data_IF_151016847404
#
_entry.id   IF_151016847404
#
_cell.length_a   1.000
_cell.length_b   1.000
_cell.length_c   1.000
_cell.angle_alpha   90.00
_cell.angle_beta   90.00
_cell.angle_gamma   90.00
#
_symmetry.space_group_name_H-M   'P 1'
#
loop_
_entity.id
_entity.type
_entity.pdbx_description
1 polymer ?
#
# COMPACT_ATOMS: atom_id res chain seq x y z
N UNK A 1 10.95 12.51 -5.24
CA UNK A 1 11.86 11.24 -3.97
C UNK A 1 13.21 11.88 -4.16
N UNK A 2 13.80 12.84 -5.07
CA UNK A 2 15.39 13.33 -5.35
C UNK A 2 15.23 14.13 -3.94
N UNK A 3 14.55 14.91 -3.79
CA UNK A 3 14.58 15.77 -2.43
C UNK A 3 14.98 15.29 -0.97
N UNK A 4 13.82 13.70 -1.23
CA UNK A 4 13.85 13.17 -0.07
C UNK A 4 15.79 12.64 0.07
N UNK A 5 15.71 11.71 -0.82
CA UNK A 5 17.47 11.36 -0.93
C UNK A 5 18.55 12.11 -0.21
N UNK A 6 18.54 13.73 -1.14
CA UNK A 6 18.96 14.96 -0.30
C UNK A 6 19.59 15.09 0.91
N UNK A 7 17.75 15.11 1.54
CA UNK A 7 17.60 15.49 2.70
C UNK A 7 18.37 14.58 3.82
N UNK A 8 18.05 13.28 3.48
CA UNK A 8 18.66 11.83 3.83
C UNK A 8 20.19 11.78 3.94
N UNK A 9 21.03 13.04 3.60
CA UNK A 9 22.42 12.63 2.88
C UNK A 9 22.61 11.83 2.15
N UNK A 10 21.70 10.86 1.25
CA UNK A 10 22.39 10.04 0.13
C UNK A 10 22.64 10.54 -1.22
N UNK A 11 22.88 9.90 -2.37
CA UNK A 11 22.96 10.80 -3.77
C UNK A 11 21.75 11.21 -3.93
N UNK A 12 21.64 12.01 -4.67
CA UNK A 12 20.54 12.72 -5.46
C UNK A 12 20.03 11.71 -6.09
N UNK A 13 19.06 11.11 -5.91
CA UNK A 13 18.46 9.89 -6.86
C UNK A 13 16.76 9.67 -6.36
N UNK A 14 16.30 9.23 -7.33
CA UNK A 14 14.58 8.94 -7.58
C UNK A 14 14.00 7.98 -6.93
N UNK A 15 15.51 7.01 -6.25
CA UNK A 15 15.30 5.78 -5.96
C UNK A 15 16.15 5.93 -4.47
N UNK A 16 16.00 6.53 -3.34
CA UNK A 16 16.57 6.62 -2.23
C UNK A 16 16.90 5.43 -1.53
N UNK A 17 17.06 4.61 -0.55
CA UNK A 17 17.57 3.65 0.22
C UNK A 17 16.74 4.27 1.96
N UNK A 18 16.66 5.31 1.68
CA UNK A 18 16.13 5.81 3.45
C UNK A 18 14.23 5.61 2.94
N UNK A 19 13.62 5.19 2.17
CA UNK A 19 12.12 5.22 1.76
C UNK A 19 11.67 3.82 1.31
N UNK A 20 11.06 2.83 1.82
CA UNK A 20 10.21 1.48 1.22
C UNK A 20 10.26 2.27 -0.01
N UNK A 21 10.39 0.79 -1.10
CA UNK A 21 10.53 1.23 -2.35
C UNK A 21 9.25 1.28 -3.13
N UNK A 22 8.11 0.64 -2.70
CA UNK A 22 6.70 0.58 -2.44
C UNK A 22 5.99 2.22 -2.49
N UNK A 23 6.69 2.71 -1.14
CA UNK A 23 5.94 3.75 -0.90
C UNK A 23 6.70 4.71 -1.72
N UNK A 24 7.82 4.86 -2.10
CA UNK A 24 8.77 5.94 -2.93
C UNK A 24 8.03 5.75 -4.54
N UNK A 25 7.51 4.70 -4.92
CA UNK A 25 6.63 4.53 -6.08
C UNK A 25 5.03 5.16 -5.79
N UNK A 26 4.92 5.11 -4.85
CA UNK A 26 3.21 5.58 -4.99
C UNK A 26 3.69 7.32 -4.76
N UNK A 27 4.48 7.75 -3.81
CA UNK A 27 4.69 8.89 -3.89
C UNK A 27 5.08 9.95 -5.20
N UNK A 28 6.04 9.27 -6.10
CA UNK A 28 6.39 9.04 -6.91
C UNK A 28 5.15 9.58 -8.12
N UNK A 29 3.97 8.66 -7.87
CA UNK A 29 2.94 8.55 -9.02
C UNK A 29 2.00 9.54 -8.27
N UNK A 30 1.84 10.28 -7.14
CA UNK A 30 1.14 11.13 -6.19
C UNK A 30 1.65 12.39 -6.99
N UNK A 31 2.74 12.62 -6.83
CA UNK A 31 3.30 13.72 -7.26
C UNK A 31 3.39 14.44 -8.62
N UNK A 32 3.31 13.05 -9.47
CA UNK A 32 3.43 13.14 -10.80
C UNK A 32 1.62 13.40 -11.74
N UNK A 33 1.15 12.57 -10.84
CA UNK A 33 -0.68 13.42 -11.02
C UNK A 33 -1.11 14.36 -10.00
N UNK A 34 -0.30 15.08 -9.23
CA UNK A 34 -1.31 15.91 -8.45
C UNK A 34 -1.05 17.17 -9.39
N UNK A 35 -2.10 18.09 -9.38
CA UNK A 35 -1.99 19.73 -10.19
C UNK A 35 -0.77 20.52 -9.36
N UNK A 36 -0.25 21.03 -10.16
CA UNK A 36 1.00 22.58 -9.66
C UNK A 36 0.48 22.95 -8.40
N UNK A 37 -0.44 23.58 -8.28
CA UNK A 37 -1.02 24.42 -7.28
C UNK A 37 -1.25 23.65 -6.29
N UNK A 38 -1.21 22.28 -6.14
CA UNK A 38 -1.30 21.55 -5.14
C UNK A 38 0.06 20.73 -4.82
N UNK A 39 0.42 20.71 -5.83
CA UNK A 39 1.63 20.27 -5.28
C UNK A 39 2.86 20.78 -4.33
N UNK A 40 3.20 22.04 -3.79
CA UNK A 40 3.40 22.54 -3.05
C UNK A 40 2.93 21.80 -1.40
N UNK A 41 1.81 21.24 -1.41
CA UNK A 41 1.57 20.79 -0.24
C UNK A 41 2.05 19.39 0.08
N UNK A 42 2.56 18.92 -0.94
CA UNK A 42 3.29 17.11 -0.86
C UNK A 42 5.32 17.58 -0.49
N UNK A 43 4.96 18.94 -0.69
CA UNK A 43 6.52 19.17 -0.33
C UNK A 43 6.51 18.93 1.00
N UNK A 44 5.83 19.39 1.76
CA UNK A 44 5.62 19.39 3.55
C UNK A 44 5.64 17.79 3.79
N UNK A 45 5.44 16.62 3.24
CA UNK A 45 5.61 15.69 3.75
C UNK A 45 6.84 14.76 3.28
N UNK A 46 7.68 15.59 2.56
CA UNK A 46 9.14 14.97 2.08
C UNK A 46 9.76 14.47 3.56
N UNK A 47 9.79 15.35 4.39
CA UNK A 47 10.74 14.68 5.31
C UNK A 47 10.44 13.51 5.96
N UNK A 48 8.81 13.27 6.18
CA UNK A 48 7.99 12.62 6.92
C UNK A 48 8.54 10.64 6.25
N UNK A 49 8.98 10.66 4.78
CA UNK A 49 9.39 9.44 3.99
C UNK A 49 10.32 8.71 4.61
N UNK A 50 11.27 9.62 5.04
CA UNK A 50 12.68 9.52 5.38
C UNK A 50 12.80 8.47 6.53
N UNK A 51 13.80 7.27 6.50
CA UNK A 51 13.99 6.39 7.72
C UNK A 51 12.91 5.63 7.72
N UNK A 52 11.52 5.42 6.57
CA UNK A 52 11.15 4.47 6.29
C UNK A 52 11.28 3.51 5.08
N UNK A 53 12.30 3.25 5.81
CA UNK A 53 12.98 1.79 5.23
C UNK A 53 12.73 0.82 5.50
N UNK A 54 12.20 -0.59 4.70
CA UNK A 54 11.87 -1.68 5.67
C UNK A 54 11.85 -3.01 4.44
N UNK A 55 12.12 -4.22 4.86
CA UNK A 55 12.23 -5.20 4.15
C UNK A 55 11.24 -6.25 4.10
N UNK A 56 10.41 -5.52 4.95
CA UNK A 56 9.15 -6.88 5.51
C UNK A 56 8.09 -6.60 4.67
N UNK A 57 7.59 -7.57 4.22
CA UNK A 57 6.19 -7.96 2.95
C UNK A 57 5.02 -6.96 3.58
N UNK A 58 4.89 -6.85 4.61
CA UNK A 58 4.26 -6.58 5.55
C UNK A 58 3.89 -4.73 4.90
N UNK A 59 5.20 -4.11 4.83
CA UNK A 59 4.49 -2.97 4.33
C UNK A 59 4.13 -2.44 3.40
N UNK A 60 5.02 -3.96 2.36
CA UNK A 60 4.27 -3.64 0.58
C UNK A 60 2.43 -3.85 1.06
N UNK A 61 2.26 -5.20 1.37
CA UNK A 61 0.26 -5.24 1.70
C UNK A 61 0.07 -4.56 2.37
N UNK A 62 0.24 -3.56 3.25
CA UNK A 62 -0.50 -2.40 3.80
C UNK A 62 -0.36 -1.31 2.83
N UNK A 63 1.05 -1.29 2.17
CA UNK A 63 0.34 0.30 0.98
C UNK A 63 -0.29 -0.36 -0.26
N UNK A 64 -0.26 -1.60 -0.46
CA UNK A 64 -0.93 -1.96 -1.63
C UNK A 64 -2.94 -1.62 -0.67
N UNK A 65 -3.13 -2.16 0.37
CA UNK A 65 -4.20 -2.31 1.12
C UNK A 65 -4.82 -0.68 1.23
N UNK A 66 -3.99 -0.27 1.40
CA UNK A 66 -4.28 1.36 1.85
C UNK A 66 -4.54 1.68 0.23
N UNK A 67 -4.37 1.75 -0.93
CA UNK A 67 -4.05 2.50 -1.81
C UNK A 67 -5.60 1.86 -2.60
N UNK A 68 -5.46 0.66 -2.49
CA UNK A 68 -6.90 -0.25 -3.37
C UNK A 68 -7.97 0.25 -2.39
N UNK A 69 -7.92 0.32 -1.43
CA UNK A 69 -8.93 1.03 -0.15
C UNK A 69 -10.37 2.30 -0.69
N UNK A 70 -8.80 3.08 -0.62
CA UNK A 70 -8.87 4.31 -0.85
C UNK A 70 -9.76 4.26 -2.04
N UNK A 71 -8.67 3.92 -3.19
CA UNK A 71 -9.42 4.15 -4.22
C UNK A 71 -10.48 3.59 -4.66
N UNK A 72 -10.89 2.53 -4.31
CA UNK A 72 -12.15 1.35 -4.54
C UNK A 72 -13.40 2.18 -4.89
N UNK A 73 -13.67 2.75 -3.99
CA UNK A 73 -15.37 3.65 -3.86
C UNK A 73 -15.42 4.36 -4.44
N UNK A 74 -14.36 5.06 -5.47
CA UNK A 74 -14.13 6.51 -6.11
C UNK A 74 -14.09 5.98 -7.47
N UNK A 75 -13.50 4.83 -7.71
CA UNK A 75 -12.78 4.19 -9.28
C UNK A 75 -13.98 4.24 -9.93
N UNK A 76 -14.09 4.24 -11.01
CA UNK A 76 -14.77 4.32 -12.60
C UNK A 76 -15.18 2.15 -12.12
N UNK A 77 -16.27 1.72 -12.62
CA UNK A 77 -16.96 0.26 -12.24
C UNK A 77 -15.98 -0.59 -13.06
N UNK A 78 -15.67 -0.21 -14.27
CA UNK A 78 -14.42 -1.21 -14.55
C UNK A 78 -13.42 -0.78 -14.08
N UNK A 79 -12.92 -0.82 -13.61
CA UNK A 79 -11.51 -0.84 -12.25
C UNK A 79 -12.11 -1.24 -10.82
N UNK A 80 -12.98 -1.25 -10.51
CA UNK A 80 -13.60 -1.33 -9.29
C UNK A 80 -13.53 -3.09 -8.73
N UNK A 81 -13.69 -3.85 -10.32
CA UNK A 81 -13.43 -4.87 -9.67
C UNK A 81 -11.53 -5.61 -9.67
N UNK A 82 -10.76 -4.96 -10.33
CA UNK A 82 -9.81 -4.97 -10.40
C UNK A 82 -8.54 -4.59 -8.80
N UNK A 83 -9.34 -3.21 -8.48
CA UNK A 83 -9.16 -3.07 -7.07
C UNK A 83 -9.49 -3.59 -6.32
N UNK A 84 -10.93 -4.27 -6.29
CA UNK A 84 -11.36 -5.02 -4.87
C UNK A 84 -10.86 -6.43 -4.87
N UNK A 85 -10.37 -6.87 -6.21
CA UNK A 85 -8.89 -8.65 -5.94
C UNK A 85 -8.35 -7.94 -5.54
N UNK A 86 -7.40 -6.66 -5.71
CA UNK A 86 -6.50 -6.10 -4.88
C UNK A 86 -6.23 -5.73 -3.44
N UNK A 87 -7.44 -5.45 -3.03
CA UNK A 87 -8.14 -5.54 -1.38
C UNK A 87 -7.99 -6.90 -0.93
N UNK A 88 -8.54 -7.96 -1.80
CA UNK A 88 -8.82 -9.39 -1.57
C UNK A 88 -7.21 -9.82 -1.19
N UNK A 89 -6.27 -9.82 -2.17
CA UNK A 89 -5.14 -10.10 -2.34
C UNK A 89 -4.70 -9.80 -1.40
N UNK A 90 -4.43 -8.49 -1.29
CA UNK A 90 -3.54 -8.07 0.42
C UNK A 90 -4.05 -8.10 1.69
N UNK A 91 -5.49 -8.51 1.76
CA UNK A 91 -5.87 -9.05 3.29
C UNK A 91 -5.42 -10.56 3.18
N UNK A 92 -5.63 -11.07 2.38
CA UNK A 92 -4.55 -12.53 2.47
C UNK A 92 -3.56 -12.73 2.78
N UNK A 93 -2.69 -11.95 1.96
CA UNK A 93 -1.22 -11.70 1.84
C UNK A 93 -1.30 -11.21 3.38
N UNK A 94 -1.45 -10.32 4.25
CA UNK A 94 -1.43 -9.63 5.42
C UNK A 94 -1.76 -11.08 6.81
N UNK A 95 -2.94 -11.71 6.60
CA UNK A 95 -3.71 -12.82 7.57
C UNK A 95 -2.72 -13.53 7.04
N UNK A 96 -1.70 -14.04 6.07
CA UNK A 96 -0.97 -15.56 5.73
C UNK A 96 0.42 -14.68 6.58
N UNK A 97 0.54 -13.87 6.18
CA UNK A 97 1.98 -13.27 7.21
C UNK A 97 1.61 -13.36 8.47
N UNK A 98 0.71 -13.01 9.56
CA UNK A 98 0.21 -12.67 10.77
C UNK A 98 -0.13 -13.92 11.22
N UNK A 99 0.03 -15.27 10.55
CA UNK A 99 -0.61 -16.09 11.05
C UNK A 99 -2.14 -16.52 11.42
N UNK A 100 -3.00 -15.69 10.90
CA UNK A 100 -4.42 -15.22 11.28
C UNK A 100 -4.95 -16.23 10.18
N UNK A 101 -6.41 -15.70 10.35
CA UNK A 101 -7.68 -17.38 9.50
C UNK A 101 -7.36 -16.30 8.01
N UNK A 102 -7.51 -17.30 6.99
CA UNK A 102 -7.90 -16.75 5.62
C UNK A 102 -9.35 -16.08 5.57
N UNK A 103 -9.60 -14.91 3.95
CA UNK A 103 -10.73 -14.44 4.20
C UNK A 103 -11.12 -13.19 5.19
N UNK A 104 -10.64 -13.59 6.39
CA UNK A 104 -10.51 -11.80 7.62
C UNK A 104 -10.16 -10.86 6.40
N UNK A 105 -11.39 -9.82 6.73
CA UNK A 105 -11.49 -8.28 6.47
C UNK A 105 -10.89 -7.60 7.18
N UNK A 106 -10.12 -6.74 7.12
CA UNK A 106 -10.48 -5.23 8.35
C UNK A 106 -11.68 -4.56 7.73
N UNK A 107 -11.73 -3.55 9.31
CA UNK A 107 -12.59 -2.69 9.05
C UNK A 107 -12.84 -1.74 7.54
N UNK A 108 -11.32 -0.65 7.85
CA UNK A 108 -11.71 -0.43 6.45
C UNK A 108 -12.26 -1.44 4.86
N UNK A 109 -11.43 -2.53 4.63
CA UNK A 109 -11.80 -3.20 3.46
C UNK A 109 -13.45 -3.56 3.14
N UNK A 110 -13.76 -3.75 4.85
CA UNK A 110 -15.32 -4.09 4.58
C UNK A 110 -16.05 -3.17 4.00
N UNK A 111 -15.96 -1.65 5.10
CA UNK A 111 -16.36 -0.87 4.50
C UNK A 111 -16.25 -0.04 2.99
N UNK A 112 -15.03 -0.16 2.16
CA UNK A 112 -15.22 -0.06 1.45
C UNK A 112 -15.46 -0.57 -0.22
N UNK A 113 -15.62 -2.28 0.20
CA UNK A 113 -16.34 -3.04 -0.26
C UNK A 113 -17.71 -3.22 -0.46
N UNK A 114 -18.49 -2.33 0.88
CA UNK A 114 -20.24 -2.40 0.65
C UNK A 114 -20.14 -1.05 -0.20
N UNK A 115 -19.22 -0.56 -0.60
CA UNK A 115 -19.90 0.31 -1.52
C UNK A 115 -20.20 0.16 -2.79
N UNK A 116 -19.09 -0.93 -3.21
CA UNK A 116 -19.07 -1.33 -4.32
C UNK A 116 -19.60 -3.39 -4.67
N UNK A 117 -20.86 -3.67 -3.95
CA UNK A 117 -21.03 -4.97 -3.61
C UNK A 117 -21.27 -5.82 -5.51
N UNK A 118 -21.20 -5.38 -6.26
CA UNK A 118 -21.14 -5.99 -7.45
C UNK A 118 -19.69 -6.30 -7.29
N UNK A 119 -18.86 -5.28 -7.57
CA UNK A 119 -17.58 -5.50 -8.36
C UNK A 119 -16.94 -6.85 -6.55
N UNK A 120 -17.36 -6.46 -5.47
CA UNK A 120 -17.20 -7.28 -4.48
C UNK A 120 -17.45 -8.64 -4.60
N UNK A 121 -18.65 -8.83 -4.80
CA UNK A 121 -18.96 -10.28 -5.12
C UNK A 121 -18.49 -11.28 -6.57
N UNK A 122 -17.80 -10.38 -7.33
CA UNK A 122 -17.06 -11.09 -8.24
C UNK A 122 -15.62 -10.99 -8.05
N UNK A 123 -15.18 -9.97 -7.63
CA UNK A 123 -13.72 -10.47 -7.16
C UNK A 123 -13.62 -11.34 -6.03
N UNK A 124 -14.96 -11.67 -5.06
CA UNK A 124 -14.54 -13.01 -4.13
C UNK A 124 -14.90 -14.22 -5.32
N UNK A 125 -15.08 -14.29 -6.43
CA UNK A 125 -15.45 -15.55 -7.29
C UNK A 125 -14.49 -15.62 -8.24
N UNK A 126 -13.75 -14.72 -8.54
CA UNK A 126 -12.25 -14.60 -8.74
C UNK A 126 -10.58 -14.92 -8.38
N UNK A 127 -11.22 -14.47 -6.35
CA UNK A 127 -10.08 -14.59 -6.16
C UNK A 127 -9.98 -15.90 -5.20
N UNK A 128 -11.19 -16.69 -5.45
CA UNK A 128 -11.07 -17.85 -4.43
C UNK A 128 -9.74 -19.11 -5.44
N UNK A 129 -9.58 -18.98 -6.51
CA UNK A 129 -8.70 -19.68 -7.65
C UNK A 129 -7.10 -19.50 -7.40
N UNK A 130 -6.88 -17.90 -6.88
CA UNK A 130 -5.24 -17.71 -7.20
C UNK A 130 -4.53 -17.49 -5.60
N UNK A 131 -3.75 -18.19 -5.36
CA UNK A 131 -2.73 -17.78 -4.48
C UNK A 131 -1.40 -17.71 -5.08
N UNK A 132 -1.29 -16.65 -4.88
CA UNK A 132 -0.51 -15.47 -4.92
C UNK A 132 0.71 -15.57 -4.10
N UNK A 133 2.17 -16.00 -4.53
CA UNK A 133 3.65 -16.23 -3.81
C UNK A 133 4.04 -14.82 -3.03
N UNK A 134 4.60 -14.70 -2.25
CA UNK A 134 5.12 -13.63 -1.60
C UNK A 134 5.62 -12.57 -2.29
N UNK A 135 6.65 -13.64 -3.44
CA UNK A 135 8.04 -12.94 -4.73
C UNK A 135 6.73 -12.44 -5.51
N UNK A 136 5.93 -13.18 -5.57
CA UNK A 136 4.79 -13.10 -6.58
C UNK A 136 3.90 -11.46 -6.43
N UNK A 137 3.50 -11.10 -4.92
CA UNK A 137 2.93 -10.26 -4.35
C UNK A 137 3.87 -8.95 -4.71
N UNK A 138 4.69 -8.94 -4.35
CA UNK A 138 6.31 -8.02 -3.92
C UNK A 138 5.91 -7.29 -5.64
N UNK A 139 6.34 -8.08 -6.12
CA UNK A 139 6.93 -7.54 -7.70
C UNK A 139 5.70 -7.15 -8.58
N UNK A 140 4.44 -7.71 -8.65
CA UNK A 140 3.64 -7.81 -9.28
C UNK A 140 2.37 -7.12 -8.91
N UNK A 141 1.68 -7.37 -7.82
CA UNK A 141 0.34 -7.68 -6.96
C UNK A 141 0.61 -6.18 -6.72
N UNK A 142 1.42 -5.85 -5.40
CA UNK A 142 1.54 -4.70 -4.78
C UNK A 142 1.50 -3.10 -5.57
N UNK A 143 2.89 -3.40 -6.25
CA UNK A 143 2.92 -2.09 -7.15
C UNK A 143 1.82 -2.20 -8.44
N UNK A 144 1.21 -3.00 -8.97
CA UNK A 144 0.00 -2.93 -10.07
C UNK A 144 -1.35 -2.31 -8.68
N UNK A 145 -1.57 -2.74 -7.56
CA UNK A 145 -2.57 -2.44 -6.85
C UNK A 145 -2.32 -0.33 -6.67
N UNK A 146 -1.30 0.02 -6.19
CA UNK A 146 -0.65 1.35 -6.20
C UNK A 146 -1.08 1.78 -7.49
N UNK A 147 -0.10 1.15 -8.73
CA UNK A 147 -0.48 2.00 -9.86
C UNK A 147 -2.28 2.33 -10.16
N UNK A 148 -3.10 1.43 -10.39
CA UNK A 148 -4.66 1.42 -10.32
C UNK A 148 -5.28 1.95 -9.73
N UNK A 149 -4.63 2.09 -8.09
CA UNK A 149 -5.43 3.17 -7.11
C UNK A 149 -5.53 4.57 -7.19
N UNK A 150 -3.91 4.98 -7.42
CA UNK A 150 -3.91 6.55 -7.90
C UNK A 150 -4.19 6.60 -9.71
N UNK A 151 -4.61 5.69 -10.85
CA UNK A 151 -5.28 6.45 -11.86
C UNK A 151 -6.39 6.11 -11.47
N UNK A 152 -7.30 5.38 -10.92
CA UNK A 152 -8.29 5.11 -10.10
C UNK A 152 -8.91 6.32 -9.87
N UNK A 153 -8.21 7.22 -8.74
CA UNK A 153 -8.47 8.47 -8.39
C UNK A 153 -8.45 9.33 -8.89
N UNK A 154 -7.51 9.53 -10.09
CA UNK A 154 -7.21 10.77 -10.57
C UNK A 154 -8.28 11.20 -11.58
N UNK A 155 -8.74 9.75 -12.44
CA UNK A 155 -9.67 9.47 -13.37
C UNK A 155 -11.08 9.70 -12.63
N UNK A 156 -11.55 9.99 -11.33
CA UNK A 156 -12.31 9.86 -10.63
C UNK A 156 -13.45 10.75 -10.96
N UNK A 157 -14.70 10.56 -10.49
CA UNK A 157 -15.71 11.97 -11.05
C UNK A 157 -16.36 12.39 -9.65
N UNK A 158 -15.20 12.86 -8.83
CA UNK A 158 -14.56 13.53 -7.15
C UNK A 158 -14.20 15.21 -7.48
N UNK A 159 -15.14 15.80 -6.70
CA UNK A 159 -14.28 17.23 -6.77
C UNK A 159 -13.43 17.50 -6.70
N UNK A 160 -12.84 16.96 -5.49
CA UNK A 160 -11.06 17.10 -5.62
C UNK A 160 -10.24 15.37 -5.53
N UNK A 161 -9.72 15.52 -6.38
CA UNK A 161 -8.49 14.15 -6.48
C UNK A 161 -7.22 14.89 -5.72
N UNK A 162 -6.75 15.87 -6.25
CA UNK A 162 -6.11 16.20 -5.48
C UNK A 162 -5.47 16.45 -4.15
N UNK A 163 -6.67 16.35 -3.28
CA UNK A 163 -7.10 16.23 -1.98
C UNK A 163 -6.53 14.68 -1.71
N UNK A 164 -7.67 13.66 -2.21
CA UNK A 164 -7.39 11.94 -2.12
C UNK A 164 -6.58 11.70 -2.70
N UNK A 165 -5.37 12.14 -3.37
CA UNK A 165 -4.31 11.91 -3.53
C UNK A 165 -3.13 11.97 -2.49
N UNK A 166 -3.09 13.32 -1.67
CA UNK A 166 -2.75 13.70 -0.90
C UNK A 166 -2.83 13.10 0.39
N UNK A 167 -4.05 12.93 0.64
CA UNK A 167 -4.54 12.11 1.75
C UNK A 167 -4.18 10.91 1.58
N UNK A 168 -4.02 10.49 0.77
CA UNK A 168 -3.63 8.43 0.48
C UNK A 168 -1.82 8.46 1.31
N UNK A 169 -1.25 9.62 0.16
CA UNK A 169 -0.21 9.70 0.62
C UNK A 169 0.39 9.51 1.94
N UNK A 170 -0.06 10.92 2.87
CA UNK A 170 -0.14 11.04 4.08
C UNK A 170 -0.82 9.53 5.11
N UNK A 171 -1.52 8.89 4.67
CA UNK A 171 -2.00 7.63 5.61
C UNK A 171 -1.23 6.46 5.18
N UNK A 172 -0.95 6.35 4.00
CA UNK A 172 0.58 5.28 3.62
C UNK A 172 1.51 5.57 4.32
N UNK A 173 1.69 6.58 4.75
CA UNK A 173 3.14 7.14 5.42
C UNK A 173 2.92 7.16 7.07
N UNK A 174 1.53 7.44 7.45
CA UNK A 174 1.23 6.67 8.77
C UNK A 174 1.24 5.21 9.02
N UNK A 175 0.86 4.86 7.69
CA UNK A 175 0.09 2.93 8.19
C UNK A 175 2.03 2.48 7.73
N UNK A 176 3.06 3.22 7.54
CA UNK A 176 4.44 2.75 7.33
C UNK A 176 5.18 2.50 8.55
N UNK A 177 4.79 4.12 9.02
CA UNK A 177 5.40 4.35 9.94
C UNK A 177 4.99 3.35 11.33
N UNK A 178 3.78 3.23 11.68
CA UNK A 178 3.18 2.60 12.64
C UNK A 178 3.57 1.30 12.37
N UNK A 179 3.91 0.60 11.44
CA UNK A 179 4.77 -0.96 11.27
C UNK A 179 6.13 -0.76 11.62
N UNK A 180 7.27 0.13 11.33
CA UNK A 180 7.95 -0.38 11.23
C UNK A 180 8.57 0.89 12.81
N UNK A 181 7.92 1.16 13.52
CA UNK A 181 7.73 1.71 14.93
C UNK A 181 7.25 0.59 15.77
N UNK A 182 6.48 -0.80 15.75
CA UNK A 182 6.40 -1.56 15.92
C UNK A 182 7.48 -2.38 16.76
N UNK A 183 8.14 -2.76 17.64
CA UNK A 183 9.24 -4.12 17.81
C UNK A 183 8.95 -4.67 17.62
N UNK A 184 9.78 -5.75 16.47
CA UNK A 184 9.26 -6.89 16.92
C UNK A 184 9.42 -7.74 17.36
N UNK A 185 8.79 -8.09 18.27
CA UNK A 185 8.90 -9.16 19.58
C UNK A 185 9.88 -10.41 18.97
N UNK A 186 10.87 -10.36 19.27
CA UNK A 186 11.90 -11.74 19.06
C UNK A 186 11.36 -13.04 19.43
N UNK A 187 11.20 -13.82 18.98
CA UNK A 187 10.20 -15.01 19.07
C UNK A 187 11.58 -15.97 19.67
N UNK A 188 12.14 -15.95 20.95
CA UNK A 188 13.02 -16.52 21.60
C UNK A 188 13.42 -18.09 20.72
N UNK A 189 14.44 -18.10 19.81
CA UNK A 189 15.53 -18.93 19.83
C UNK A 189 15.21 -20.61 20.33
N UNK A 190 14.16 -21.30 20.31
CA UNK A 190 14.42 -22.66 21.44
C UNK A 190 15.53 -23.65 20.65
N UNK A 191 16.59 -23.25 21.80
CA UNK A 191 18.20 -23.96 22.04
C UNK A 191 17.58 -25.55 22.59
N UNK A 192 17.45 -26.60 21.67
CA UNK A 192 17.47 -27.70 21.91
C UNK A 192 19.13 -28.43 22.63
N UNK A 193 19.09 -28.70 23.43
CA UNK A 193 20.09 -29.09 23.97
C UNK A 193 20.58 -30.58 23.87
N UNK A 194 21.83 -30.87 23.17
CA UNK A 194 22.28 -31.96 22.81
C UNK A 194 22.72 -32.74 23.56
N UNK A 195 21.55 -33.96 24.23
CA UNK A 195 22.13 -34.61 25.35
C UNK A 195 23.59 -35.87 24.39
N UNK A 196 24.86 -36.00 25.05
CA UNK A 196 25.84 -36.50 24.90
C UNK A 196 25.22 -38.31 24.92
#
# INVERSE_FOLDING_TARGET
MELASYLAGERWSDHPACTHPLLAALARLVNDNTSDESRAKLVRLVPSIIGLASDDLRVDARIALRCATTALPVAAAERQLALAVSVLAAEEMLARLDGAPSGRLSEQSRRAMAEVPHATEQARRFSRAARITDKGFRRYAAPNAVQLSVVGIVQACIPDPDALLRTLLEEAIADTTALIDVPQTDTPAVTTPIHA
#
